data_IF_306099205912
#
_entry.id   IF_306099205912
#
_cell.length_a   1.000
_cell.length_b   1.000
_cell.length_c   1.000
_cell.angle_alpha   90.00
_cell.angle_beta   90.00
_cell.angle_gamma   90.00
#
_symmetry.space_group_name_H-M   'P 1'
#
loop_
_entity.id
_entity.type
_entity.pdbx_description
1 polymer ?
#
# COMPACT_ATOMS: atom_id res chain seq x y z
N UNK A 1 20.72 26.82 -28.62
CA UNK A 1 19.51 26.50 -27.82
C UNK A 1 19.69 25.23 -27.44
N UNK A 2 20.50 24.12 -26.82
CA UNK A 2 20.52 24.09 -25.04
C UNK A 2 19.48 22.97 -25.06
N UNK A 3 20.10 21.45 -24.90
CA UNK A 3 20.11 20.04 -24.16
C UNK A 3 19.31 20.56 -23.03
N UNK A 4 18.57 19.34 -22.89
CA UNK A 4 17.74 18.75 -22.54
C UNK A 4 18.22 17.50 -21.47
N UNK A 5 19.35 18.01 -20.26
CA UNK A 5 19.51 16.84 -19.54
C UNK A 5 18.59 15.93 -18.89
N UNK A 6 17.98 14.86 -19.61
CA UNK A 6 17.42 13.75 -18.53
C UNK A 6 18.59 13.33 -17.15
N UNK A 7 18.09 14.07 -16.19
CA UNK A 7 18.79 13.63 -14.62
C UNK A 7 17.91 12.03 -14.94
N UNK A 8 18.42 11.46 -14.94
CA UNK A 8 18.12 9.49 -14.60
C UNK A 8 18.53 9.87 -13.39
N UNK A 9 17.29 10.06 -12.65
CA UNK A 9 17.68 9.75 -11.24
C UNK A 9 16.95 8.54 -9.95
N UNK A 10 17.68 7.77 -10.48
CA UNK A 10 17.86 6.15 -10.03
C UNK A 10 17.28 6.84 -8.69
N UNK A 11 16.02 6.08 -8.44
CA UNK A 11 15.13 6.38 -6.59
C UNK A 11 16.25 5.01 -6.23
N UNK A 12 17.17 5.15 -6.00
CA UNK A 12 17.96 4.30 -4.80
C UNK A 12 16.82 4.28 -3.59
N UNK A 13 15.62 3.93 -3.17
CA UNK A 13 14.77 3.55 -2.17
C UNK A 13 15.90 2.79 -1.11
N UNK A 14 16.30 3.40 -0.40
CA UNK A 14 16.79 1.89 0.66
C UNK A 14 16.15 1.20 1.13
N UNK A 15 16.06 0.53 0.93
CA UNK A 15 14.91 -0.70 1.20
C UNK A 15 15.93 -1.78 2.83
N UNK A 16 15.77 -0.77 3.78
CA UNK A 16 16.23 -1.66 5.04
C UNK A 16 14.88 -2.94 4.97
N UNK A 17 15.53 -3.98 5.00
CA UNK A 17 15.01 -5.11 5.69
C UNK A 17 15.17 -5.19 7.20
N UNK A 18 13.89 -5.17 7.53
CA UNK A 18 13.65 -5.26 9.18
C UNK A 18 13.48 -6.62 9.63
N UNK A 19 14.85 -7.58 10.06
CA UNK A 19 14.83 -9.03 10.24
C UNK A 19 13.95 -9.09 11.55
N UNK A 20 12.86 -8.44 12.13
CA UNK A 20 12.36 -8.25 13.14
C UNK A 20 11.49 -9.92 13.74
N UNK A 21 11.97 -9.74 14.84
CA UNK A 21 11.32 -11.42 15.99
C UNK A 21 9.71 -11.24 15.33
N UNK A 22 9.96 -12.91 15.64
CA UNK A 22 8.51 -12.92 15.23
C UNK A 22 7.26 -12.34 14.97
N UNK A 23 7.08 -11.04 15.76
CA UNK A 23 6.08 -10.36 15.92
C UNK A 23 5.80 -9.88 14.75
N UNK A 24 6.62 -9.45 13.60
CA UNK A 24 5.99 -9.56 12.42
C UNK A 24 5.90 -10.48 11.17
N UNK A 25 5.25 -11.81 11.38
CA UNK A 25 5.02 -12.89 10.67
C UNK A 25 4.01 -12.52 10.00
N UNK A 26 3.55 -12.50 8.62
CA UNK A 26 2.49 -12.30 7.95
C UNK A 26 1.02 -12.03 8.56
N UNK A 27 0.89 -13.65 9.42
CA UNK A 27 -0.37 -13.17 10.55
C UNK A 27 -0.82 -12.18 11.48
N UNK A 28 0.47 -11.85 11.96
CA UNK A 28 0.09 -10.79 12.97
C UNK A 28 -0.14 -9.54 12.20
N UNK A 29 0.29 -9.52 11.03
CA UNK A 29 0.25 -8.02 10.10
C UNK A 29 -1.02 -8.31 9.31
N UNK A 30 -1.08 -9.16 9.01
CA UNK A 30 -2.91 -9.42 8.42
C UNK A 30 -3.86 -9.11 9.40
N UNK A 31 -3.78 -10.13 10.72
CA UNK A 31 -4.48 -9.66 11.75
C UNK A 31 -4.55 -7.79 12.26
N UNK A 32 -3.52 -7.05 12.20
CA UNK A 32 -3.05 -5.82 12.32
C UNK A 32 -4.37 -5.04 11.71
N UNK A 33 -4.13 -5.34 10.14
CA UNK A 33 -4.34 -4.68 8.78
C UNK A 33 -6.21 -4.95 8.83
N UNK A 34 -6.46 -5.98 9.58
CA UNK A 34 -7.78 -6.50 9.83
C UNK A 34 -8.74 -5.69 10.69
N UNK A 35 -7.92 -5.55 11.79
CA UNK A 35 -8.51 -4.23 13.16
C UNK A 35 -8.16 -3.21 13.12
N UNK A 36 -7.24 -2.66 11.73
CA UNK A 36 -7.43 -1.15 11.63
C UNK A 36 -9.02 -0.86 10.65
N UNK A 37 -9.25 0.45 11.85
CA UNK A 37 -10.57 1.21 11.23
C UNK A 37 -10.14 1.47 9.57
N UNK A 38 -8.98 1.82 9.33
CA UNK A 38 -8.66 3.20 7.95
C UNK A 38 -8.16 1.82 7.04
N UNK A 39 -7.82 0.64 7.08
CA UNK A 39 -7.41 -0.22 5.98
C UNK A 39 -8.26 -1.73 6.19
N UNK A 40 -8.76 -2.39 7.38
CA UNK A 40 -9.36 -3.59 7.30
C UNK A 40 -10.51 -3.47 6.53
N UNK A 41 -11.68 -2.59 6.68
CA UNK A 41 -12.48 -2.28 5.17
C UNK A 41 -11.89 -2.69 3.96
N UNK A 42 -10.53 -2.04 3.60
CA UNK A 42 -10.41 -1.87 1.99
C UNK A 42 -9.25 -2.76 1.99
N UNK A 43 -8.75 -3.89 2.73
CA UNK A 43 -8.31 -4.83 2.35
C UNK A 43 -9.36 -6.28 2.11
N UNK A 44 -10.45 -6.06 3.13
CA UNK A 44 -11.13 -6.79 3.24
C UNK A 44 -11.90 -6.53 1.49
N UNK A 45 -12.72 -5.62 1.23
CA UNK A 45 -13.21 -5.57 -0.58
C UNK A 45 -11.87 -5.77 -1.24
N UNK A 46 -11.00 -5.69 -1.41
CA UNK A 46 -10.10 -6.18 -2.09
C UNK A 46 -9.78 -7.56 -2.09
N UNK A 47 -10.13 -8.83 -0.76
CA UNK A 47 -9.48 -9.95 -0.59
C UNK A 47 -11.51 -10.28 -1.22
N UNK A 48 -12.02 -9.80 -1.01
CA UNK A 48 -13.88 -9.93 -1.59
C UNK A 48 -13.57 -10.04 -3.38
N UNK A 49 -12.64 -9.01 -3.81
CA UNK A 49 -12.68 -8.95 -5.52
C UNK A 49 -13.59 -7.66 -5.75
N UNK A 50 -13.77 -7.17 -4.69
CA UNK A 50 -15.26 -6.11 -4.98
C UNK A 50 -14.36 -4.84 -6.16
N UNK A 51 -14.84 -4.04 -6.61
CA UNK A 51 -14.72 -2.65 -7.53
C UNK A 51 -14.57 -1.99 -6.53
N UNK A 52 -13.72 -0.89 -6.65
CA UNK A 52 -13.55 0.21 -6.36
C UNK A 52 -14.67 0.99 -5.66
N UNK A 53 -14.68 1.14 -3.94
CA UNK A 53 -16.35 2.13 -3.86
C UNK A 53 -16.79 3.49 -4.05
N UNK A 54 -17.53 3.53 -4.50
CA UNK A 54 -17.65 5.75 -4.80
C UNK A 54 -17.53 6.44 -3.93
N UNK A 55 -16.88 7.62 -4.54
CA UNK A 55 -16.36 8.87 -3.47
C UNK A 55 -17.58 8.66 -2.48
N UNK A 56 -18.49 8.59 -2.68
CA UNK A 56 -19.87 9.24 -2.32
C UNK A 56 -20.24 7.96 -0.54
N UNK A 57 -19.41 7.01 -0.77
CA UNK A 57 -19.85 5.83 0.31
C UNK A 57 -18.75 6.33 0.96
N UNK A 58 -17.41 6.82 0.57
CA UNK A 58 -16.38 7.11 1.74
C UNK A 58 -16.34 8.64 2.08
N UNK A 59 -17.30 9.34 1.43
CA UNK A 59 -16.57 11.00 1.35
C UNK A 59 -16.77 10.95 3.63
N UNK A 60 -17.47 10.05 3.41
CA UNK A 60 -17.39 10.22 5.15
C UNK A 60 -16.04 9.43 6.55
N UNK A 61 -15.73 8.95 5.62
CA UNK A 61 -14.59 8.17 5.99
C UNK A 61 -13.22 9.32 6.66
N UNK A 62 -12.42 8.55 7.35
CA UNK A 62 -11.32 9.45 7.91
C UNK A 62 -10.41 9.82 6.46
N UNK A 63 -9.43 11.24 6.95
CA UNK A 63 -8.34 11.32 5.97
C UNK A 63 -7.20 10.08 5.48
N UNK A 64 -7.22 9.21 6.43
CA UNK A 64 -6.44 8.21 6.03
C UNK A 64 -6.95 6.98 5.61
N UNK A 65 -8.06 6.42 5.80
CA UNK A 65 -9.13 5.81 4.40
C UNK A 65 -8.87 6.18 3.40
N UNK A 66 -9.51 7.85 3.22
CA UNK A 66 -9.43 8.40 1.62
C UNK A 66 -8.03 8.76 1.15
N UNK A 67 -7.24 8.32 1.79
CA UNK A 67 -5.99 7.89 1.36
C UNK A 67 -5.44 6.57 0.79
N UNK A 68 -5.29 5.59 1.26
CA UNK A 68 -5.70 4.44 0.82
C UNK A 68 -6.77 3.97 -0.53
N UNK A 69 -8.14 4.82 0.05
CA UNK A 69 -9.06 4.73 -1.60
C UNK A 69 -8.71 5.31 -2.68
N UNK A 70 -7.83 6.46 -2.50
CA UNK A 70 -6.71 6.64 -3.54
C UNK A 70 -5.91 6.15 -4.01
N UNK A 71 -5.07 5.17 -3.51
CA UNK A 71 -4.55 4.32 -3.95
C UNK A 71 -4.87 3.42 -4.42
N UNK A 72 -6.24 2.98 -4.59
CA UNK A 72 -6.61 1.59 -4.87
C UNK A 72 -6.36 0.70 -5.67
N UNK A 73 -6.28 1.41 -6.99
CA UNK A 73 -5.07 0.77 -8.10
C UNK A 73 -3.97 0.36 -7.89
N UNK A 74 -3.21 1.09 -7.18
CA UNK A 74 -1.66 0.49 -6.47
C UNK A 74 -1.66 -0.62 -5.55
N UNK A 75 -2.87 -0.96 -5.19
CA UNK A 75 -3.02 -1.94 -4.36
C UNK A 75 -3.24 -3.44 -4.03
N UNK A 76 -2.85 -4.48 -4.00
CA UNK A 76 -3.17 -6.18 -3.94
C UNK A 76 -2.78 -6.58 -2.37
N UNK A 77 -3.30 -7.39 -3.16
CA UNK A 77 -3.18 -9.26 -2.07
C UNK A 77 -2.19 -9.51 -2.64
N UNK A 78 -1.69 -10.12 -1.43
CA UNK A 78 -1.03 -11.01 -1.39
C UNK A 78 -0.19 -11.82 -0.06
N UNK A 79 -0.60 -13.13 0.06
CA UNK A 79 -1.31 -13.54 1.35
C UNK A 79 -2.20 -13.01 2.60
N UNK A 80 -2.86 -12.75 1.79
CA UNK A 80 -4.10 -12.18 2.79
C UNK A 80 -3.67 -10.47 3.11
N UNK A 81 -2.61 -9.93 2.80
CA UNK A 81 -2.12 -8.72 3.47
C UNK A 81 -2.23 -7.91 2.31
N UNK A 82 -3.06 -6.73 2.42
CA UNK A 82 -2.62 -5.47 1.49
C UNK A 82 -1.29 -4.93 1.62
N UNK A 83 -0.93 -4.95 0.62
CA UNK A 83 0.25 -4.45 0.08
C UNK A 83 -0.05 -3.37 -1.12
N UNK A 84 1.03 -2.50 -1.33
CA UNK A 84 1.50 -1.46 -2.39
C UNK A 84 2.21 -2.00 -3.22
N UNK A 85 1.33 -1.96 -4.66
CA UNK A 85 2.37 -2.15 -5.91
C UNK A 85 2.63 -1.11 -6.39
N UNK A 86 3.90 -1.23 -6.82
CA UNK A 86 4.80 0.09 -7.60
C UNK A 86 5.58 -0.72 -8.68
N UNK A 87 5.02 -0.03 -10.00
CA UNK A 87 5.06 -0.35 -11.23
C UNK A 87 6.88 0.56 -11.32
N UNK A 88 7.57 0.23 -12.03
CA UNK A 88 8.93 1.04 -12.34
C UNK A 88 8.61 1.70 -13.78
N UNK A 89 8.83 3.33 -13.71
CA UNK A 89 8.85 4.02 -14.62
C UNK A 89 8.97 3.26 -16.21
N UNK A 90 9.49 2.50 -16.27
CA UNK A 90 9.58 1.80 -17.29
C UNK A 90 8.72 0.78 -17.80
N UNK A 91 8.25 0.32 -16.93
CA UNK A 91 7.20 -0.56 -16.56
C UNK A 91 7.67 -2.53 -16.77
N UNK A 92 8.60 -2.34 -16.42
CA UNK A 92 9.67 -3.74 -16.20
C UNK A 92 9.63 -4.38 -15.20
N UNK A 93 9.23 -3.66 -14.21
CA UNK A 93 9.52 -4.05 -12.56
C UNK A 93 8.45 -3.72 -11.85
N UNK A 94 7.84 -5.04 -11.04
CA UNK A 94 6.71 -4.55 -9.79
C UNK A 94 7.09 -4.90 -8.42
N UNK A 95 7.18 -3.76 -7.81
CA UNK A 95 8.11 -3.55 -6.14
C UNK A 95 6.59 -3.66 -5.43
N UNK A 96 7.07 -4.48 -3.84
CA UNK A 96 5.83 -4.77 -3.41
C UNK A 96 6.04 -4.46 -1.91
N UNK A 97 5.37 -3.59 -1.42
CA UNK A 97 5.53 -2.87 -0.18
C UNK A 97 4.45 -3.22 0.98
N UNK A 98 4.93 -3.84 2.26
CA UNK A 98 4.17 -4.39 3.37
C UNK A 98 3.99 -2.53 3.86
N UNK A 99 2.60 -2.42 4.04
CA UNK A 99 1.95 -1.18 4.62
C UNK A 99 1.68 -1.70 5.96
N UNK A 100 2.26 -0.78 6.53
CA UNK A 100 1.80 -0.81 8.37
C UNK A 100 0.43 -0.14 8.86
N UNK A 101 0.03 -0.72 9.89
CA UNK A 101 -0.94 -0.61 10.16
C UNK A 101 -1.12 1.38 10.72
N UNK A 102 -2.27 1.90 10.40
CA UNK A 102 -2.15 3.30 10.66
C UNK A 102 -1.45 3.85 12.00
N UNK A 103 -1.33 3.11 12.83
CA UNK A 103 -1.12 3.03 13.97
C UNK A 103 0.36 3.38 14.25
N UNK A 104 0.84 2.52 13.10
CA UNK A 104 2.52 2.79 13.36
C UNK A 104 3.42 3.50 12.11
N UNK A 105 2.70 4.64 11.72
CA UNK A 105 3.04 5.32 10.71
C UNK A 105 3.15 6.76 11.08
N UNK A 106 3.30 7.02 13.01
CA UNK A 106 3.28 8.23 12.91
C UNK A 106 4.73 8.37 13.88
#
# INVERSE_FOLDING_TARGET
MSIIELVDTEFKCRRTKLDGPEKWGTDTLAREQREDPDVGDIAQWKIEGKERPAWREISNRSPTFKGYWALWDSLAIQNTLLKRVWESPDGKERNYQDHPSSKKST
#
